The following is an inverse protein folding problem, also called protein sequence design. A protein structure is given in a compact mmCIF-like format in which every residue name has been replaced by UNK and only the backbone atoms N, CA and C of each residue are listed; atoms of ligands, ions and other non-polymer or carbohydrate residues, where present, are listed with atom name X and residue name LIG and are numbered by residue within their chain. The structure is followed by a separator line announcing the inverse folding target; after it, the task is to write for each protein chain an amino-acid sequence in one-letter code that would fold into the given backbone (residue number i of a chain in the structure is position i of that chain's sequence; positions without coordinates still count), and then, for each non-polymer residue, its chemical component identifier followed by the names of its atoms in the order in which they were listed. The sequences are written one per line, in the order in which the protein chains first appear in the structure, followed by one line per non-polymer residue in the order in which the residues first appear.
data_IF_454941251151
#
_entry.id   IF_454941251151
#
_cell.length_a   1.000
_cell.length_b   1.000
_cell.length_c   1.000
_cell.angle_alpha   90.00
_cell.angle_beta   90.00
_cell.angle_gamma   90.00
#
_symmetry.space_group_name_H-M   'P 1'
#
loop_
_entity.id
_entity.type
_entity.pdbx_description
1 polymer ?
#
# COMPACT_ATOMS: atom_id res chain seq x y z
N UNK A 1 21.58 33.30 -29.44
CA UNK A 1 23.32 33.68 -28.59
C UNK A 1 23.01 33.24 -26.84
N UNK A 2 23.31 32.06 -26.88
CA UNK A 2 24.27 31.44 -26.80
C UNK A 2 25.50 31.80 -25.93
N UNK A 3 25.49 31.14 -24.56
CA UNK A 3 26.21 29.50 -24.76
C UNK A 3 27.26 29.26 -23.34
N UNK A 4 27.21 28.15 -22.56
CA UNK A 4 28.07 27.57 -21.86
C UNK A 4 29.21 27.96 -20.83
N UNK A 5 29.69 27.52 -20.26
CA UNK A 5 29.81 26.19 -19.12
C UNK A 5 30.25 25.99 -18.31
N UNK A 6 30.24 24.78 -17.34
CA UNK A 6 30.88 23.25 -17.51
C UNK A 6 32.36 23.15 -16.35
N UNK A 7 32.15 22.74 -15.58
CA UNK A 7 33.15 21.60 -14.72
C UNK A 7 32.43 20.42 -14.18
N UNK A 8 32.26 19.13 -14.48
CA UNK A 8 33.61 18.06 -14.75
C UNK A 8 34.56 17.88 -13.51
N UNK A 9 33.78 16.68 -12.95
CA UNK A 9 34.66 15.67 -12.00
C UNK A 9 34.67 14.67 -12.27
N UNK A 10 36.08 14.10 -13.01
CA UNK A 10 36.35 12.57 -13.09
C UNK A 10 36.73 11.79 -12.44
N UNK A 11 35.84 10.55 -11.56
CA UNK A 11 36.65 9.76 -10.95
C UNK A 11 36.86 8.08 -11.61
N UNK A 12 37.75 7.65 -12.05
CA UNK A 12 38.04 6.21 -12.32
C UNK A 12 38.86 5.60 -11.66
N UNK A 13 37.61 4.48 -11.02
CA UNK A 13 38.61 3.42 -10.54
C UNK A 13 38.33 2.19 -10.71
N UNK A 14 38.68 1.05 -10.72
CA UNK A 14 39.33 0.00 -11.49
C UNK A 14 38.04 -1.33 -11.49
N UNK A 15 37.68 -2.24 -12.25
CA UNK A 15 37.10 -3.54 -11.90
C UNK A 15 37.95 -4.58 -11.07
N UNK A 16 37.27 -5.28 -10.03
CA UNK A 16 37.39 -6.43 -9.46
C UNK A 16 36.87 -7.42 -9.59
N UNK A 17 36.52 -8.67 -10.36
CA UNK A 17 35.85 -9.57 -10.78
C UNK A 17 35.73 -10.36 -8.97
N UNK A 18 34.91 -10.55 -8.91
CA UNK A 18 34.63 -11.81 -7.70
C UNK A 18 32.85 -12.40 -8.06
N UNK A 19 32.87 -13.41 -9.13
CA UNK A 19 31.59 -14.29 -8.98
C UNK A 19 31.75 -14.85 -7.46
N UNK A 20 29.72 -14.31 -7.47
CA UNK A 20 29.46 -14.49 -6.35
C UNK A 20 27.81 -16.19 -6.79
N UNK A 21 27.84 -16.98 -6.71
CA UNK A 21 26.69 -17.93 -6.69
C UNK A 21 25.75 -17.32 -5.83
N UNK A 22 24.77 -17.16 -6.44
CA UNK A 22 23.29 -16.95 -5.90
C UNK A 22 22.50 -18.20 -4.97
N UNK A 23 22.54 -18.48 -3.90
CA UNK A 23 22.26 -19.06 -2.77
C UNK A 23 20.70 -19.08 -2.98
N UNK A 24 19.64 -20.05 -3.72
CA UNK A 24 18.24 -20.25 -3.48
C UNK A 24 17.80 -19.78 -2.17
N UNK A 25 17.42 -19.04 -1.30
CA UNK A 25 17.01 -18.78 -0.68
C UNK A 25 15.15 -19.59 -0.67
N UNK A 26 15.02 -20.40 -0.17
CA UNK A 26 14.00 -21.43 0.11
C UNK A 26 12.93 -20.73 1.23
N UNK A 27 12.06 -19.86 1.16
CA UNK A 27 10.68 -19.07 2.08
C UNK A 27 10.25 -20.33 2.51
N UNK A 28 10.08 -20.58 3.71
CA UNK A 28 9.33 -21.25 4.23
C UNK A 28 8.50 -21.05 5.07
N UNK A 29 7.16 -21.62 3.70
CA UNK A 29 5.57 -21.01 4.13
C UNK A 29 5.22 -21.40 5.21
N UNK A 30 5.39 -22.08 6.30
CA UNK A 30 4.90 -22.26 7.64
C UNK A 30 4.57 -21.55 8.57
N UNK A 31 4.75 -20.47 8.67
CA UNK A 31 4.74 -19.10 9.30
C UNK A 31 3.72 -18.37 9.87
N UNK A 32 2.95 -18.07 8.57
CA UNK A 32 1.69 -17.20 8.39
C UNK A 32 0.50 -17.84 8.96
N UNK A 33 0.56 -17.95 10.32
CA UNK A 33 -1.08 -18.05 10.94
C UNK A 33 -1.71 -17.37 11.27
N UNK A 34 -2.48 -16.55 10.49
CA UNK A 34 -4.16 -15.74 10.61
C UNK A 34 -4.50 -16.88 12.04
N UNK A 35 -3.87 -15.52 13.34
CA UNK A 35 -4.95 -16.02 14.65
C UNK A 35 -6.05 -15.38 14.67
N UNK A 36 -6.92 -16.45 13.80
CA UNK A 36 -8.20 -16.38 14.52
C UNK A 36 -8.68 -17.60 15.62
N UNK A 37 -8.06 -16.72 16.80
CA UNK A 37 -7.98 -17.64 18.03
C UNK A 37 -9.62 -17.79 18.21
N UNK A 38 -10.07 -19.03 18.15
CA UNK A 38 -11.41 -19.17 18.79
C UNK A 38 -11.35 -19.14 20.26
N UNK A 39 -12.20 -18.07 20.67
CA UNK A 39 -12.90 -17.86 22.01
C UNK A 39 -14.08 -18.75 22.55
N UNK A 40 -13.07 -19.58 23.78
CA UNK A 40 -14.22 -20.66 24.42
C UNK A 40 -14.48 -20.44 25.72
N UNK A 41 -15.24 -19.88 25.96
CA UNK A 41 -16.31 -20.64 27.24
C UNK A 41 -17.35 -18.73 27.30
N UNK A 42 -18.28 -19.83 27.64
CA UNK A 42 -19.19 -18.97 29.12
C UNK A 42 -20.62 -17.84 28.86
N UNK A 43 -21.14 -18.30 27.34
CA UNK A 43 -22.36 -17.28 27.27
C UNK A 43 -23.59 -18.02 26.55
N UNK A 44 -24.82 -18.11 26.68
CA UNK A 44 -26.16 -17.93 26.01
C UNK A 44 -25.91 -18.72 24.50
N UNK A 45 -26.39 -19.36 23.90
CA UNK A 45 -26.66 -19.48 22.56
C UNK A 45 -27.85 -18.70 21.85
N UNK A 46 -27.74 -17.19 21.92
CA UNK A 46 -28.21 -16.46 20.77
C UNK A 46 -27.33 -16.37 19.40
N UNK A 47 -27.97 -17.80 18.34
CA UNK A 47 -27.40 -17.73 16.66
C UNK A 47 -26.60 -16.63 16.20
N UNK A 48 -25.58 -16.94 16.81
CA UNK A 48 -24.46 -15.69 15.77
C UNK A 48 -24.69 -16.70 14.28
N UNK A 49 -25.51 -15.83 13.52
CA UNK A 49 -25.44 -16.21 12.62
C UNK A 49 -23.58 -16.20 11.83
N UNK A 50 -23.86 -17.05 10.45
CA UNK A 50 -22.03 -17.55 10.72
C UNK A 50 -21.66 -16.12 10.00
N UNK A 51 -20.69 -15.33 10.53
CA UNK A 51 -19.67 -14.28 9.85
C UNK A 51 -18.76 -14.47 8.87
N UNK A 52 -19.48 -15.19 7.55
CA UNK A 52 -18.97 -15.23 6.54
C UNK A 52 -17.79 -14.21 6.34
N UNK A 53 -16.44 -14.72 5.77
CA UNK A 53 -15.52 -14.35 6.06
C UNK A 53 -15.60 -13.02 4.83
N UNK A 54 -15.11 -12.15 5.34
CA UNK A 54 -15.31 -11.11 3.92
C UNK A 54 -13.98 -11.76 2.68
N UNK A 55 -14.85 -11.20 1.39
CA UNK A 55 -13.48 -11.82 0.54
C UNK A 55 -12.53 -10.50 0.13
N UNK A 56 -12.67 -9.12 0.88
CA UNK A 56 -12.34 -8.14 0.51
C UNK A 56 -11.54 -7.85 1.84
N UNK A 57 -10.30 -7.27 1.71
CA UNK A 57 -9.52 -6.70 2.45
C UNK A 57 -8.62 -5.42 2.26
N UNK A 58 -8.77 -4.67 2.95
CA UNK A 58 -7.65 -3.79 2.63
C UNK A 58 -6.45 -3.60 3.70
N UNK A 59 -5.11 -3.88 3.14
CA UNK A 59 -4.10 -3.70 3.27
C UNK A 59 -3.25 -2.06 3.52
N UNK A 60 -2.54 -2.69 4.92
CA UNK A 60 -1.68 -0.66 5.19
C UNK A 60 -0.07 -1.66 5.62
N UNK A 61 0.61 -1.20 5.03
CA UNK A 61 2.00 -1.44 4.93
C UNK A 61 2.80 -0.67 6.46
N UNK A 62 3.35 -1.34 7.30
CA UNK A 62 3.95 -1.00 8.67
C UNK A 62 5.21 -1.13 8.64
N UNK A 63 6.36 -0.30 8.17
CA UNK A 63 7.52 -0.93 8.41
C UNK A 63 8.30 -0.38 9.48
N UNK A 64 9.65 -0.83 9.75
CA UNK A 64 10.38 -0.12 11.15
C UNK A 64 11.05 0.83 10.89
N UNK A 65 11.33 1.60 9.26
CA UNK A 65 12.48 2.47 9.36
C UNK A 65 11.84 4.14 8.77
N UNK A 66 10.32 3.43 8.50
CA UNK A 66 9.93 5.05 8.01
C UNK A 66 10.10 6.25 9.08
N UNK A 67 10.18 6.38 10.55
CA UNK A 67 10.41 7.29 11.08
C UNK A 67 10.71 7.17 12.59
N UNK A 68 11.69 6.54 12.52
CA UNK A 68 12.57 5.51 13.87
C UNK A 68 13.05 7.06 14.55
N UNK A 69 12.71 8.41 14.72
CA UNK A 69 13.30 8.92 15.75
C UNK A 69 13.92 8.10 17.22
N UNK A 70 14.85 8.21 17.86
CA UNK A 70 15.17 7.67 18.96
C UNK A 70 13.91 8.05 19.89
N UNK A 71 13.13 7.66 19.91
CA UNK A 71 11.94 8.40 21.02
C UNK A 71 11.27 6.87 21.66
N UNK A 72 11.08 6.35 22.97
CA UNK A 72 10.78 5.04 22.91
C UNK A 72 9.39 5.36 23.26
N UNK A 73 8.62 6.60 22.87
CA UNK A 73 7.57 6.63 22.87
C UNK A 73 6.72 6.33 21.31
N UNK A 74 5.90 5.33 21.05
CA UNK A 74 5.04 4.83 19.43
C UNK A 74 4.55 5.93 19.09
N UNK A 75 4.13 6.81 19.48
CA UNK A 75 3.14 7.82 19.23
C UNK A 75 3.70 8.87 18.20
N UNK A 76 5.58 9.10 18.41
CA UNK A 76 6.59 9.64 17.72
C UNK A 76 6.13 9.06 16.56
N UNK A 77 5.90 7.86 16.11
CA UNK A 77 6.23 7.33 14.43
C UNK A 77 5.14 7.60 13.85
N UNK A 78 5.20 8.64 12.79
CA UNK A 78 4.26 8.79 11.82
C UNK A 78 3.22 8.32 11.40
N UNK A 79 4.02 7.20 10.18
CA UNK A 79 3.54 5.72 9.67
C UNK A 79 2.70 5.13 10.91
N UNK A 80 2.68 4.90 11.94
CA UNK A 80 1.92 4.62 12.62
C UNK A 80 1.03 5.37 13.47
N UNK A 81 1.19 6.33 14.04
CA UNK A 81 0.17 7.15 13.90
C UNK A 81 -1.40 7.49 12.63
N UNK A 82 -0.43 7.70 11.42
CA UNK A 82 -1.31 7.26 9.83
C UNK A 82 -2.14 6.21 9.82
N UNK A 83 -1.02 4.70 10.15
CA UNK A 83 -2.23 3.36 9.94
C UNK A 83 -2.92 3.46 10.82
N UNK A 84 -2.65 4.07 12.13
CA UNK A 84 -4.03 3.70 13.10
C UNK A 84 -5.13 4.97 12.91
N UNK A 85 -4.94 5.95 12.36
CA UNK A 85 -5.69 7.24 11.74
C UNK A 85 -6.65 6.56 10.65
N UNK A 86 -5.83 5.76 9.79
CA UNK A 86 -6.87 4.91 8.41
C UNK A 86 -7.34 4.23 9.01
N UNK A 87 -6.90 3.15 10.38
CA UNK A 87 -8.05 1.83 11.32
C UNK A 87 -9.20 2.54 11.79
N UNK A 88 -9.10 3.66 12.23
CA UNK A 88 -10.05 4.66 12.39
C UNK A 88 -10.71 4.88 11.34
N UNK A 89 -10.55 5.41 10.34
CA UNK A 89 -11.41 6.09 9.05
C UNK A 89 -12.41 4.87 8.69
N UNK A 90 -11.57 3.56 8.40
CA UNK A 90 -12.32 2.78 7.76
C UNK A 90 -12.90 1.47 8.69
N UNK A 91 -13.05 1.72 9.95
CA UNK A 91 -13.80 0.93 10.95
C UNK A 91 -14.83 1.50 11.48
N UNK A 92 -14.21 2.56 12.05
CA UNK A 92 -14.92 3.57 13.16
C UNK A 92 -15.62 4.87 13.00
N UNK A 93 -14.68 5.35 12.36
CA UNK A 93 -15.60 7.14 11.82
C UNK A 93 -16.91 7.05 10.90
N UNK A 94 -17.85 7.54 11.86
CA UNK A 94 -19.39 7.27 10.99
C UNK A 94 -19.40 7.99 9.72
N UNK A 95 -18.72 8.72 9.35
CA UNK A 95 -19.32 9.27 7.72
C UNK A 95 -17.91 8.14 6.86
N UNK A 96 -17.34 7.31 6.95
CA UNK A 96 -16.07 6.86 5.92
C UNK A 96 -15.92 5.04 6.34
N UNK A 97 -16.41 4.67 7.63
CA UNK A 97 -16.53 3.48 8.20
C UNK A 97 -16.90 2.39 6.78
N UNK A 98 -16.56 0.97 6.59
CA UNK A 98 -17.30 0.65 5.86
C UNK A 98 -18.66 0.11 6.34
N UNK A 99 -19.71 -0.42 5.31
CA UNK A 99 -20.78 -0.87 5.79
C UNK A 99 -21.21 -2.00 5.05
N UNK A 100 -20.12 -2.30 4.40
CA UNK A 100 -20.03 -4.34 4.32
C UNK A 100 -18.96 -4.89 4.87
N UNK A 101 -18.86 -5.94 5.43
CA UNK A 101 -17.68 -6.62 5.92
C UNK A 101 -16.77 -6.46 5.00
N UNK A 102 -15.42 -5.68 5.49
CA UNK A 102 -14.08 -5.70 4.88
C UNK A 102 -12.92 -6.07 5.63
N UNK A 103 -12.43 -6.78 5.68
CA UNK A 103 -11.27 -6.59 6.74
C UNK A 103 -10.15 -5.48 6.84
N UNK A 104 -9.75 -4.85 8.04
CA UNK A 104 -8.25 -4.23 7.43
C UNK A 104 -7.24 -4.89 8.17
N UNK A 105 -6.45 -5.21 7.32
CA UNK A 105 -5.12 -5.84 7.73
C UNK A 105 -3.79 -5.00 7.69
N UNK A 106 -3.11 -5.05 8.70
CA UNK A 106 -1.75 -4.38 8.88
C UNK A 106 -0.48 -5.20 8.12
N UNK A 107 0.39 -5.37 7.48
CA UNK A 107 1.23 -5.76 6.98
C UNK A 107 2.44 -5.34 7.89
N UNK A 108 2.87 -5.63 8.89
CA UNK A 108 3.78 -5.08 9.93
C UNK A 108 5.09 -6.12 9.79
N UNK A 109 6.52 -5.14 9.38
CA UNK A 109 7.53 -6.07 9.23
C UNK A 109 7.98 -6.39 10.79
N UNK A 110 9.02 -7.71 10.56
CA UNK A 110 8.95 -7.74 11.60
C UNK A 110 9.57 -7.04 12.96
N UNK A 111 10.48 -6.20 12.73
CA UNK A 111 11.10 -5.12 14.09
C UNK A 111 10.01 -4.32 14.22
N UNK A 112 8.44 -4.07 13.66
CA UNK A 112 7.70 -3.39 14.49
C UNK A 112 7.58 -3.80 15.90
N UNK A 113 7.30 -2.67 17.34
CA UNK A 113 7.20 -2.94 18.17
C UNK A 113 5.93 -3.75 18.47
N UNK A 114 5.71 -4.53 19.18
CA UNK A 114 4.72 -5.34 19.76
C UNK A 114 4.01 -4.78 20.17
N UNK A 115 3.90 -3.33 21.06
CA UNK A 115 3.24 -2.35 21.67
C UNK A 115 2.11 -1.79 20.63
N UNK A 116 2.80 -1.33 19.57
CA UNK A 116 2.39 -0.93 18.18
C UNK A 116 0.92 -1.75 17.53
N UNK A 117 1.79 -2.91 17.60
CA UNK A 117 0.93 -4.25 16.09
C UNK A 117 -0.20 -4.37 17.25
N UNK A 118 0.19 -4.51 18.91
CA UNK A 118 -1.00 -5.21 20.01
C UNK A 118 -2.13 -3.89 20.13
N UNK A 119 -1.50 -2.58 20.08
CA UNK A 119 -2.39 -1.21 20.05
C UNK A 119 -3.63 -1.02 18.62
N UNK A 120 -3.10 -1.78 17.19
CA UNK A 120 -3.20 -1.69 16.07
C UNK A 120 -4.45 -2.61 16.09
N UNK A 121 -4.36 -4.41 16.76
CA UNK A 121 -5.43 -5.38 17.23
C UNK A 121 -6.02 -4.62 17.74
N UNK A 122 -6.32 -3.94 18.64
CA UNK A 122 -7.38 -3.19 19.84
C UNK A 122 -7.77 -2.08 19.14
N UNK A 123 -7.45 -1.46 17.74
CA UNK A 123 -7.80 -0.56 17.18
C UNK A 123 -8.88 -1.32 16.20
N UNK A 124 -9.46 -2.71 16.31
CA UNK A 124 -9.56 -3.34 15.44
C UNK A 124 -9.38 -4.31 13.69
N UNK A 125 -8.02 -3.85 13.53
CA UNK A 125 -7.51 -4.40 12.37
C UNK A 125 -7.04 -6.00 13.03
N UNK A 126 -6.84 -6.62 11.67
CA UNK A 126 -5.75 -7.74 11.78
C UNK A 126 -4.00 -7.46 11.66
N UNK A 127 -3.29 -7.56 12.69
CA UNK A 127 -1.91 -7.51 12.36
C UNK A 127 -1.33 -9.00 11.82
N UNK A 128 -0.62 -8.82 10.60
CA UNK A 128 -0.03 -9.91 10.02
C UNK A 128 1.49 -9.60 9.73
N UNK A 129 2.43 -10.10 10.60
CA UNK A 129 3.72 -10.40 10.86
C UNK A 129 4.31 -10.88 8.97
N UNK A 130 5.09 -9.97 8.54
CA UNK A 130 5.36 -9.91 7.38
C UNK A 130 7.54 -10.02 7.56
N UNK A 131 7.83 -10.88 6.79
CA UNK A 131 9.44 -11.15 7.13
C UNK A 131 9.70 -10.01 5.77
N UNK A 132 11.23 -8.93 5.83
CA UNK A 132 11.81 -7.80 5.27
C UNK A 132 12.57 -8.69 3.91
N UNK A 133 11.86 -8.28 2.84
CA UNK A 133 12.79 -9.07 1.52
C UNK A 133 13.96 -8.25 1.31
N UNK A 134 14.87 -9.58 1.11
CA UNK A 134 16.32 -9.36 0.99
C UNK A 134 16.53 -9.16 -0.63
N UNK A 135 17.39 -7.64 -1.22
CA UNK A 135 17.26 -7.01 -1.76
C UNK A 135 18.63 -6.63 -1.73
N UNK A 136 19.32 -6.43 -3.43
CA UNK A 136 21.04 -5.80 -3.14
C UNK A 136 20.73 -4.40 -4.00
N UNK A 137 19.14 -3.58 -3.61
CA UNK A 137 19.01 -2.39 -5.15
C UNK A 137 20.13 -1.63 -4.25
N UNK A 138 20.28 -0.35 -4.87
CA UNK A 138 21.05 0.55 -4.41
C UNK A 138 19.70 1.47 -4.32
N UNK A 139 19.36 2.18 -3.65
CA UNK A 139 18.44 3.15 -3.48
C UNK A 139 18.72 4.29 -2.56
N UNK A 140 18.68 5.15 -3.29
CA UNK A 140 18.74 6.85 -3.13
C UNK A 140 18.53 7.42 -1.89
N UNK A 141 17.31 7.38 -1.61
CA UNK A 141 16.59 6.96 0.19
C UNK A 141 16.65 6.61 0.95
N UNK A 142 17.30 6.22 1.71
CA UNK A 142 17.63 5.56 2.59
C UNK A 142 16.48 4.22 3.48
N UNK A 143 14.90 5.47 3.21
CA UNK A 143 13.90 4.52 4.24
C UNK A 143 13.31 3.73 3.43
N UNK A 144 12.98 3.97 1.80
CA UNK A 144 13.06 3.44 0.65
C UNK A 144 13.34 2.33 0.39
N UNK A 145 14.09 1.60 1.30
CA UNK A 145 14.56 -0.09 1.14
C UNK A 145 13.28 -0.83 1.74
N UNK A 146 12.17 -0.14 2.49
CA UNK A 146 11.22 -0.82 3.12
C UNK A 146 10.19 -0.50 2.43
N UNK A 147 10.29 -0.13 1.20
CA UNK A 147 8.79 0.01 0.51
C UNK A 147 8.46 -1.52 -0.65
N UNK A 148 9.68 -2.45 -0.60
CA UNK A 148 9.44 -3.70 -1.10
C UNK A 148 8.50 -4.74 -0.51
N UNK A 149 9.02 -4.43 1.31
CA UNK A 149 8.05 -4.92 1.86
C UNK A 149 6.33 -4.76 1.74
N UNK A 150 5.92 -4.19 0.94
CA UNK A 150 4.13 -4.31 0.31
C UNK A 150 4.10 -5.21 -0.56
N UNK A 151 5.09 -6.10 -1.08
CA UNK A 151 4.60 -7.24 -2.13
C UNK A 151 3.89 -8.51 -1.54
N UNK A 152 4.43 -9.07 -0.42
CA UNK A 152 3.58 -10.04 0.47
C UNK A 152 1.94 -9.04 0.25
N UNK A 153 1.25 -8.65 0.17
CA UNK A 153 -0.06 -7.69 0.00
C UNK A 153 -0.48 -8.97 -1.48
N UNK A 154 0.10 -9.38 -2.03
CA UNK A 154 0.11 -9.83 -3.41
C UNK A 154 0.42 -11.60 -3.26
N UNK A 155 0.60 -12.05 -2.13
CA UNK A 155 0.80 -13.29 -2.15
C UNK A 155 -0.14 -13.88 -1.00
N UNK A 156 -1.35 -14.87 -1.87
CA UNK A 156 -2.64 -15.15 -1.23
C UNK A 156 -2.09 -16.31 -0.06
N UNK A 157 -0.84 -16.91 0.23
CA UNK A 157 -0.97 -17.37 1.42
C UNK A 157 -0.82 -15.86 2.59
N UNK A 158 -0.15 -14.50 2.79
CA UNK A 158 0.04 -13.54 3.10
C UNK A 158 -1.60 -13.17 3.88
N UNK A 159 -2.31 -12.65 1.65
CA UNK A 159 -3.59 -12.20 1.71
C UNK A 159 -4.34 -13.20 1.15
N UNK A 160 -5.18 -13.58 2.05
CA UNK A 160 -5.86 -14.87 1.61
C UNK A 160 -7.07 -14.43 1.26
N UNK A 161 -7.62 -13.27 0.61
CA UNK A 161 -8.92 -12.27 -0.17
C UNK A 161 -8.91 -12.44 -1.38
N UNK A 162 -10.17 -12.17 -2.20
CA UNK A 162 -10.29 -12.69 -3.17
C UNK A 162 -10.06 -10.86 -3.98
N UNK A 163 -10.00 -9.94 -3.52
CA UNK A 163 -9.40 -8.75 -3.87
C UNK A 163 -9.02 -8.23 -2.29
N UNK A 164 -7.96 -6.98 -2.65
CA UNK A 164 -7.32 -6.54 -1.65
C UNK A 164 -6.83 -5.06 -2.50
N UNK A 165 -6.92 -4.00 -1.17
CA UNK A 165 -7.07 -2.45 -1.98
C UNK A 165 -5.77 -2.43 -0.62
N UNK A 166 -4.55 -2.11 -1.38
CA UNK A 166 -3.27 -1.81 -0.77
C UNK A 166 -3.32 -0.40 -0.53
N UNK A 167 -3.09 0.39 0.68
CA UNK A 167 -3.39 1.92 1.11
C UNK A 167 -1.66 2.01 1.73
N UNK A 168 -1.30 3.08 1.10
CA UNK A 168 -0.23 3.68 2.18
C UNK A 168 -0.75 4.06 3.83
N UNK A 169 -0.05 4.59 4.93
CA UNK A 169 -0.55 4.71 5.56
C UNK A 169 -0.90 6.26 6.34
N UNK A 170 -0.51 7.01 5.15
CA UNK A 170 -0.27 8.57 4.98
C UNK A 170 -1.69 9.15 4.31
N UNK A 171 -2.78 8.59 4.68
CA UNK A 171 -4.27 9.11 3.35
C UNK A 171 -5.26 9.11 4.66
N UNK A 172 -5.96 9.86 3.71
CA UNK A 172 -7.87 10.77 4.37
C UNK A 172 -8.52 9.74 3.32
N UNK A 173 -9.33 9.89 4.59
CA UNK A 173 -10.70 9.12 3.61
C UNK A 173 -12.03 9.68 4.22
N UNK A 174 -12.44 10.21 2.77
CA UNK A 174 -13.80 11.36 2.60
C UNK A 174 -15.27 10.51 2.60
N UNK A 175 -14.88 9.07 2.19
CA UNK A 175 -16.32 8.60 2.18
C UNK A 175 -16.49 7.08 2.39
N UNK A 176 -17.28 5.82 2.47
CA UNK A 176 -17.33 4.93 2.61
C UNK A 176 -16.12 4.06 1.21
N UNK A 177 -15.83 3.41 1.53
CA UNK A 177 -14.61 2.72 0.03
C UNK A 177 -15.41 1.44 -0.48
N UNK A 178 -16.89 0.65 0.04
CA UNK A 178 -17.23 -0.37 0.05
C UNK A 178 -17.90 -0.46 -1.50
N UNK A 179 -17.63 0.52 -2.66
CA UNK A 179 -17.95 0.48 -4.02
C UNK A 179 -16.42 0.47 -4.65
N UNK A 180 -15.25 0.62 -3.76
CA UNK A 180 -14.09 0.42 -4.59
C UNK A 180 -14.37 -0.98 -5.11
N UNK A 181 -14.02 -1.85 -4.13
CA UNK A 181 -14.38 -3.11 -4.41
C UNK A 181 -15.24 -3.56 -5.72
N UNK A 182 -16.09 -2.98 -6.45
CA UNK A 182 -16.85 -2.94 -7.26
C UNK A 182 -16.80 -2.61 -8.57
N UNK A 183 -15.79 -1.46 -8.64
CA UNK A 183 -15.33 -0.98 -9.36
C UNK A 183 -15.01 -1.84 -10.59
N UNK A 184 -15.50 -2.01 -11.64
CA UNK A 184 -15.49 -2.86 -12.85
C UNK A 184 -13.96 -3.07 -13.91
N UNK A 185 -12.39 -1.78 -13.57
CA UNK A 185 -11.53 -2.16 -13.52
C UNK A 185 -11.36 -2.79 -12.11
N UNK A 186 -11.50 -3.54 -11.16
CA UNK A 186 -11.19 -4.34 -10.10
C UNK A 186 -11.15 -5.92 -10.28
N UNK A 187 -11.76 -6.25 -11.73
CA UNK A 187 -11.95 -7.92 -12.05
C UNK A 187 -10.88 -8.13 -12.54
N UNK A 188 -10.93 -9.49 -12.73
CA UNK A 188 -9.50 -10.17 -13.25
C UNK A 188 -9.53 -10.42 -15.27
N UNK A 189 -8.54 -9.43 -15.30
CA UNK A 189 -8.31 -9.94 -17.01
C UNK A 189 -7.29 -11.15 -17.85
N UNK A 190 -7.45 -11.44 -18.76
CA UNK A 190 -6.74 -12.02 -19.23
C UNK A 190 -5.68 -11.72 -19.48
N UNK A 191 -4.35 -12.47 -19.17
CA UNK A 191 -3.29 -12.08 -19.52
C UNK A 191 -2.94 -11.96 -21.00
N UNK A 192 -2.11 -10.81 -21.72
CA UNK A 192 -1.67 -10.57 -23.17
C UNK A 192 -1.08 -11.09 -23.60
N UNK A 193 -1.12 -12.73 -24.16
CA UNK A 193 -0.14 -13.34 -24.55
C UNK A 193 0.38 -12.88 -26.39
N UNK A 194 -0.18 -11.77 -26.96
CA UNK A 194 0.14 -11.04 -28.24
C UNK A 194 1.23 -9.85 -28.14
N UNK A 195 1.11 -9.48 -26.68
CA UNK A 195 1.83 -8.31 -26.21
C UNK A 195 3.67 -8.51 -27.16
N UNK A 196 3.58 -6.87 -27.34
CA UNK A 196 4.90 -6.69 -27.88
C UNK A 196 6.14 -6.71 -26.77
N UNK A 197 6.14 -6.61 -25.52
CA UNK A 197 7.05 -7.16 -24.36
C UNK A 197 6.73 -7.76 -23.48
N UNK A 198 6.76 -8.72 -23.76
CA UNK A 198 6.59 -10.31 -23.02
C UNK A 198 7.86 -10.22 -22.20
N UNK A 199 7.58 -10.49 -20.82
CA UNK A 199 8.99 -10.48 -20.25
C UNK A 199 9.94 -11.65 -20.41
N UNK A 200 11.34 -11.54 -19.75
CA UNK A 200 12.42 -12.15 -19.96
C UNK A 200 11.95 -13.88 -20.15
N UNK A 201 12.79 -14.37 -20.81
CA UNK A 201 12.62 -15.97 -20.87
C UNK A 201 13.02 -16.60 -19.43
N UNK A 202 13.68 -15.97 -18.69
CA UNK A 202 14.52 -16.16 -17.52
C UNK A 202 13.57 -16.05 -16.59
N UNK A 203 12.60 -14.93 -16.35
CA UNK A 203 11.29 -14.81 -15.55
C UNK A 203 10.40 -15.91 -15.24
N UNK A 204 9.57 -16.55 -13.90
CA UNK A 204 8.70 -16.63 -14.05
C UNK A 204 7.18 -16.37 -15.44
N UNK A 205 6.70 -17.54 -15.15
CA UNK A 205 5.37 -17.86 -15.93
C UNK A 205 4.66 -17.25 -15.36
N UNK A 206 3.89 -15.54 -15.89
CA UNK A 206 2.24 -15.21 -15.56
C UNK A 206 1.41 -16.07 -15.04
N UNK A 207 0.38 -15.35 -14.53
CA UNK A 207 -0.86 -16.04 -14.65
C UNK A 207 -1.66 -16.07 -15.39
N UNK A 208 -2.67 -17.09 -15.15
CA UNK A 208 -3.90 -17.29 -17.08
C UNK A 208 -4.52 -15.58 -16.36
N UNK A 209 -5.22 -14.87 -15.53
CA UNK A 209 -5.33 -14.09 -15.04
C UNK A 209 -5.13 -13.42 -14.19
N UNK A 210 -5.13 -12.12 -13.98
CA UNK A 210 -4.59 -11.02 -13.00
C UNK A 210 -5.74 -9.61 -13.00
N UNK A 211 -5.85 -9.27 -11.89
CA UNK A 211 -6.23 -8.30 -11.65
C UNK A 211 -5.46 -7.23 -10.90
N UNK A 212 -5.35 -5.99 -11.59
CA UNK A 212 -4.69 -4.91 -10.62
C UNK A 212 -5.21 -3.43 -11.55
N UNK A 213 -5.41 -2.67 -10.47
CA UNK A 213 -5.82 -1.51 -11.00
C UNK A 213 -5.61 -0.63 -9.98
N UNK A 214 -4.94 0.86 -10.19
CA UNK A 214 -4.86 2.34 -9.68
C UNK A 214 -4.70 3.20 -10.24
N UNK A 215 -4.78 4.41 -9.91
CA UNK A 215 -4.79 5.78 -9.99
C UNK A 215 -3.44 5.96 -10.95
N UNK A 216 -3.21 7.36 -12.38
CA UNK A 216 -2.09 7.54 -12.69
C UNK A 216 -1.67 8.63 -11.23
N UNK A 217 -0.14 8.57 -11.80
CA UNK A 217 0.51 8.87 -10.94
C UNK A 217 0.21 10.52 -11.55
N UNK A 218 -0.77 10.96 -11.49
CA UNK A 218 -1.26 12.72 -11.73
C UNK A 218 -1.69 13.74 -10.43
N UNK A 219 -0.97 14.62 -10.79
CA UNK A 219 -1.71 15.60 -9.12
C UNK A 219 -2.66 16.38 -9.33
N UNK A 220 -3.58 16.50 -8.49
CA UNK A 220 -4.70 17.17 -8.54
C UNK A 220 -4.12 18.50 -9.18
N UNK A 221 -5.70 19.58 -9.68
CA UNK A 221 -5.25 20.73 -10.35
C UNK A 221 -6.40 21.40 -10.21
N UNK A 222 -5.84 22.62 -9.58
CA UNK A 222 -6.95 23.98 -9.03
C UNK A 222 -7.14 24.55 -10.48
N UNK A 223 -8.56 24.78 -11.30
CA UNK A 223 -9.31 24.12 -10.22
C UNK A 223 -10.51 22.90 -10.69
N UNK A 224 -9.39 22.55 -11.94
CA UNK A 224 -9.80 21.08 -12.87
C UNK A 224 -10.29 19.82 -11.76
N UNK A 225 -11.30 19.57 -11.88
CA UNK A 225 -11.44 17.81 -11.56
C UNK A 225 -12.71 17.04 -12.71
N UNK A 226 -12.34 16.13 -12.67
CA UNK A 226 -11.23 15.16 -12.79
C UNK A 226 -10.13 16.00 -13.13
N UNK A 227 -8.89 15.41 -12.82
CA UNK A 227 -7.49 15.72 -13.83
C UNK A 227 -7.51 15.40 -15.26
N UNK A 228 -7.54 16.21 -15.81
CA UNK A 228 -7.42 15.74 -17.78
C UNK A 228 -6.02 14.84 -17.74
N UNK A 229 -6.53 13.61 -17.68
CA UNK A 229 -5.29 11.89 -17.59
C UNK A 229 -4.88 11.81 -18.87
N UNK A 230 -6.04 11.95 -20.33
CA UNK A 230 -5.88 11.74 -21.19
C UNK A 230 -4.67 12.48 -21.71
N UNK A 231 -4.73 13.38 -21.71
CA UNK A 231 -3.68 14.41 -22.28
C UNK A 231 -2.12 14.53 -21.65
N UNK A 232 -2.23 13.82 -20.58
CA UNK A 232 -1.11 13.94 -19.72
C UNK A 232 0.10 12.72 -20.14
N UNK A 233 1.12 13.38 -20.12
CA UNK A 233 2.51 12.40 -20.75
C UNK A 233 2.72 10.73 -19.81
N UNK A 234 2.38 11.20 -18.79
CA UNK A 234 2.56 10.00 -17.52
C UNK A 234 0.96 9.29 -17.43
N UNK A 235 0.22 9.24 -18.25
CA UNK A 235 -0.99 8.34 -18.02
C UNK A 235 -0.77 6.88 -18.04
N UNK A 236 0.14 6.60 -18.39
CA UNK A 236 0.49 5.09 -18.38
C UNK A 236 1.08 4.76 -17.60
N UNK A 237 1.68 5.61 -16.42
CA UNK A 237 2.66 5.42 -15.13
C UNK A 237 1.32 5.52 -14.16
N UNK A 238 1.29 4.52 -12.73
CA UNK A 238 0.36 4.54 -12.25
C UNK A 238 1.15 4.80 -10.88
N UNK A 239 0.45 5.66 -9.90
CA UNK A 239 0.78 5.76 -8.18
C UNK A 239 0.57 4.11 -7.34
N UNK A 240 1.14 4.01 -6.85
CA UNK A 240 1.45 2.82 -5.92
C UNK A 240 1.01 2.96 -4.26
N UNK A 241 0.50 4.30 -3.95
CA UNK A 241 -0.35 4.58 -2.81
C UNK A 241 -1.85 4.04 -2.45
N UNK A 242 -1.88 3.83 -4.11
CA UNK A 242 -3.88 3.10 -3.73
C UNK A 242 -3.54 1.80 -4.85
N UNK A 243 -3.36 0.64 -4.51
CA UNK A 243 -3.71 -0.47 -5.44
C UNK A 243 -4.75 -1.08 -5.16
N UNK A 244 -5.70 -1.85 -6.22
CA UNK A 244 -6.65 -3.02 -5.60
C UNK A 244 -6.00 -3.72 -6.83
N UNK A 245 -5.64 -5.40 -5.98
CA UNK A 245 -5.03 -6.36 -7.02
C UNK A 245 -5.85 -7.31 -6.27
N UNK A 246 -5.96 -8.45 -7.02
CA UNK A 246 -6.19 -10.04 -6.59
C UNK A 246 -5.10 -11.07 -6.76
N UNK A 247 -4.60 -11.46 -5.45
CA UNK A 247 -3.48 -12.05 -5.04
C UNK A 247 -3.14 -13.56 -5.63
N UNK A 248 -2.19 -13.57 -5.97
CA UNK A 248 -1.92 -14.60 -6.92
C UNK A 248 -0.39 -15.14 -6.53
N UNK A 249 -0.39 -16.47 -6.50
CA UNK A 249 1.50 -16.97 -5.93
C UNK A 249 2.13 -16.77 -6.95
N UNK A 250 1.40 -17.17 -8.35
CA UNK A 250 2.47 -16.76 -9.84
C UNK A 250 2.70 -15.28 -10.02
N UNK A 251 1.73 -13.98 -9.21
CA UNK A 251 2.12 -12.84 -9.13
C UNK A 251 2.97 -12.58 -8.43
N UNK A 252 2.98 -13.01 -7.02
CA UNK A 252 3.64 -12.17 -5.97
C UNK A 252 5.24 -13.40 -6.77
N UNK A 253 5.61 -14.51 -6.80
CA UNK A 253 6.80 -14.78 -7.60
C UNK A 253 7.23 -14.40 -8.92
N UNK A 254 6.54 -13.82 -9.75
CA UNK A 254 6.80 -12.52 -10.65
C UNK A 254 7.82 -11.30 -9.80
N UNK A 255 6.97 -10.74 -9.22
CA UNK A 255 7.71 -9.45 -8.37
C UNK A 255 8.85 -9.87 -8.01
N UNK A 256 8.70 -11.47 -7.05
CA UNK A 256 10.06 -11.17 -6.54
C UNK A 256 11.52 -11.45 -7.43
N UNK A 257 10.79 -12.67 -8.77
CA UNK A 257 11.90 -12.40 -9.61
C UNK A 257 12.59 -11.38 -10.30
N UNK A 258 11.42 -10.04 -10.34
CA UNK A 258 11.57 -8.52 -10.99
C UNK A 258 12.67 -8.07 -9.90
N UNK A 259 12.14 -8.45 -8.49
CA UNK A 259 12.92 -7.27 -7.28
C UNK A 259 14.42 -8.30 -7.37
N UNK A 260 14.52 -9.47 -7.93
CA UNK A 260 15.73 -10.09 -8.15
C UNK A 260 16.67 -9.43 -9.03
N UNK A 261 15.85 -8.61 -10.36
CA UNK A 261 16.38 -8.05 -11.20
C UNK A 261 16.58 -6.57 -11.29
N UNK A 262 17.10 -6.41 -10.68
CA UNK A 262 16.91 -4.47 -10.71
C UNK A 262 17.39 -3.65 -11.23
N UNK A 263 18.37 -4.23 -12.43
CA UNK A 263 18.22 -4.05 -13.93
C UNK A 263 17.07 -3.71 -14.81
N UNK A 264 16.02 -4.02 -14.15
CA UNK A 264 14.99 -4.33 -15.54
C UNK A 264 14.06 -2.82 -15.15
N UNK A 265 14.20 -2.12 -13.75
CA UNK A 265 13.28 -0.98 -13.77
C UNK A 265 14.21 0.49 -13.28
N UNK A 266 13.92 1.41 -12.85
CA UNK A 266 14.07 2.54 -12.64
C UNK A 266 14.03 2.22 -10.58
N UNK A 267 14.64 2.82 -10.04
CA UNK A 267 15.24 3.01 -8.27
C UNK A 267 14.06 4.14 -7.82
N UNK A 268 13.91 4.70 -8.39
CA UNK A 268 13.30 6.16 -8.02
C UNK A 268 12.17 5.98 -7.13
N UNK A 269 11.52 5.58 -7.45
CA UNK A 269 9.94 5.31 -6.48
C UNK A 269 9.98 3.44 -6.33
N UNK A 270 10.62 2.62 -5.58
CA UNK A 270 11.45 1.41 -5.80
C UNK A 270 10.14 0.56 -6.29
N UNK A 271 9.24 0.21 -5.22
CA UNK A 271 8.35 -0.51 -5.71
C UNK A 271 6.79 -0.23 -6.72
N UNK A 272 6.76 0.97 -7.02
CA UNK A 272 6.07 2.14 -8.04
C UNK A 272 6.66 1.75 -8.80
N UNK A 273 7.90 1.63 -9.40
CA UNK A 273 8.83 1.11 -11.09
C UNK A 273 8.98 -0.25 -10.94
N UNK A 274 9.28 -0.96 -9.88
CA UNK A 274 8.52 -2.74 -10.32
C UNK A 274 7.83 -2.64 -11.10
N UNK A 275 6.31 -2.33 -10.29
CA UNK A 275 5.20 -2.83 -10.22
C UNK A 275 4.89 -1.66 -11.71
N UNK A 276 4.94 -0.79 -12.26
CA UNK A 276 4.75 -0.42 -13.63
C UNK A 276 5.41 -0.88 -14.46
N UNK A 277 6.54 -1.45 -14.25
CA UNK A 277 7.48 -2.61 -15.01
C UNK A 277 6.66 -3.89 -15.46
N UNK A 278 6.36 -4.47 -14.58
CA UNK A 278 5.35 -5.61 -14.71
C UNK A 278 4.03 -4.99 -15.32
N UNK A 279 3.29 -4.39 -14.84
CA UNK A 279 2.06 -3.58 -14.98
C UNK A 279 1.82 -2.93 -16.37
N UNK A 280 2.88 -2.49 -17.41
CA UNK A 280 2.70 -1.28 -18.36
C UNK A 280 1.68 -1.30 -19.55
N UNK A 281 1.25 -0.57 -19.83
CA UNK A 281 0.57 -0.24 -21.12
C UNK A 281 0.65 -1.30 -21.86
N UNK A 282 1.89 -1.87 -22.87
CA UNK A 282 1.99 -2.18 -23.86
C UNK A 282 2.64 -3.64 -23.38
N UNK A 283 2.64 -4.12 -22.11
CA UNK A 283 3.04 -5.72 -21.68
C UNK A 283 1.63 -6.59 -21.41
N UNK A 284 1.92 -7.52 -21.39
CA UNK A 284 1.34 -8.71 -21.00
C UNK A 284 -0.06 -8.36 -19.71
N UNK A 285 0.30 -7.51 -19.03
CA UNK A 285 -0.31 -7.52 -17.57
C UNK A 285 -1.26 -6.09 -18.12
N UNK A 286 -1.49 -5.04 -18.44
CA UNK A 286 -1.56 -3.50 -18.38
C UNK A 286 -2.49 -3.34 -17.11
N UNK A 287 -2.29 -2.41 -16.25
CA UNK A 287 -2.78 -1.90 -15.10
C UNK A 287 -4.37 -1.11 -15.73
N UNK A 288 -5.06 -1.28 -15.19
CA UNK A 288 -6.16 -0.73 -15.33
C UNK A 288 -6.61 0.64 -14.02
N UNK A 289 -7.11 1.57 -15.12
CA UNK A 289 -7.61 2.72 -14.25
C UNK A 289 -8.77 2.58 -13.75
N UNK A 290 -8.63 2.84 -11.74
CA UNK A 290 -9.50 2.99 -11.09
C UNK A 290 -10.68 4.54 -11.48
N UNK A 291 -11.52 4.75 -11.38
CA UNK A 291 -12.60 5.90 -11.52
C UNK A 291 -11.66 6.76 -10.57
N UNK A 292 -11.14 8.48 -11.27
CA UNK A 292 -10.52 9.14 -11.09
C UNK A 292 -10.86 9.79 -9.53
N UNK A 293 -12.25 9.46 -9.40
CA UNK A 293 -12.63 9.88 -7.72
C UNK A 293 -12.41 9.01 -6.94
N UNK A 294 -11.46 7.70 -6.99
CA UNK A 294 -11.31 7.12 -5.70
C UNK A 294 -9.82 7.81 -5.44
N UNK A 295 -8.97 8.32 -6.03
CA UNK A 295 -7.75 8.70 -5.64
C UNK A 295 -6.94 9.88 -6.69
N UNK A 296 -6.15 10.55 -6.06
CA UNK A 296 -5.23 11.70 -6.06
C UNK A 296 -3.77 11.53 -5.17
N UNK A 297 -2.68 11.98 -6.12
CA UNK A 297 -1.55 12.20 -5.16
C UNK A 297 -1.58 14.01 -5.10
N UNK A 298 -1.18 14.61 -4.02
CA UNK A 298 -1.17 16.29 -4.02
C UNK A 298 -3.09 17.08 -4.30
N UNK A 299 -3.91 16.24 -3.52
CA UNK A 299 -4.94 16.73 -3.84
C UNK A 299 -4.98 18.28 -3.37
N UNK A 300 -6.14 19.11 -3.78
CA UNK A 300 -6.22 20.56 -4.14
C UNK A 300 -7.54 20.80 -3.35
N UNK A 301 -7.77 21.98 -3.04
CA UNK A 301 -9.31 22.20 -2.48
C UNK A 301 -10.15 21.79 -3.59
N UNK A 302 -10.45 21.97 -4.90
CA UNK A 302 -11.11 21.53 -6.00
C UNK A 302 -11.60 19.85 -5.77
N UNK A 303 -10.68 19.22 -5.46
CA UNK A 303 -10.80 17.91 -5.24
C UNK A 303 -11.40 17.34 -4.00
N UNK A 304 -11.16 18.17 -2.72
CA UNK A 304 -11.73 17.95 -1.56
C UNK A 304 -13.40 18.17 -1.76
N UNK A 305 -13.83 19.34 -2.52
CA UNK A 305 -15.11 19.89 -2.62
C UNK A 305 -15.71 18.94 -3.66
N UNK A 306 -15.26 17.87 -4.65
CA UNK A 306 -15.74 17.03 -5.80
C UNK A 306 -16.41 15.95 -4.89
N UNK A 307 -15.69 15.28 -3.76
CA UNK A 307 -15.97 14.37 -2.69
C UNK A 307 -14.97 12.85 -3.30
N UNK A 308 -13.57 13.32 -3.72
CA UNK A 308 -12.30 12.28 -3.58
C UNK A 308 -12.64 11.86 -2.71
N UNK A 309 -12.64 10.33 -2.85
CA UNK A 309 -12.66 8.90 -1.75
C UNK A 309 -11.22 9.05 -0.82
N UNK A 310 -10.04 8.90 -1.25
CA UNK A 310 -8.70 8.75 -0.99
C UNK A 310 -7.92 9.59 -1.31
N UNK A 311 -7.17 10.78 -0.33
CA UNK A 311 -6.52 11.81 -0.57
C UNK A 311 -5.42 11.58 0.16
N UNK A 312 -3.95 11.28 -0.72
CA UNK A 312 -2.44 11.31 -0.03
C UNK A 312 -1.76 12.94 0.92
N UNK A 313 -2.83 12.47 1.93
CA UNK A 313 -2.38 13.76 3.09
C UNK A 313 -1.54 12.91 3.91
N UNK A 314 -1.27 13.79 4.58
CA UNK A 314 0.25 13.73 5.43
C UNK A 314 -0.49 14.40 7.02
N UNK A 315 -0.53 14.28 7.78
CA UNK A 315 -0.79 15.34 9.64
C UNK A 315 0.02 15.81 9.43
N UNK A 316 1.77 15.22 9.23
CA UNK A 316 3.26 15.89 9.30
C UNK A 316 3.35 17.15 8.54
N UNK A 317 2.99 17.47 7.43
CA UNK A 317 3.03 18.18 6.37
C UNK A 317 3.08 19.43 6.80
N UNK A 318 3.65 20.17 6.53
CA UNK A 318 3.35 21.77 6.93
C UNK A 318 2.03 22.33 6.81
N UNK A 319 1.81 23.37 8.12
CA UNK A 319 0.71 23.85 8.37
C UNK A 319 0.08 24.57 7.23
N UNK A 320 0.52 24.85 6.14
CA UNK A 320 0.30 25.63 4.87
C UNK A 320 -0.64 24.92 4.28
N UNK A 321 -0.20 23.48 3.78
CA UNK A 321 -0.95 22.77 2.99
C UNK A 321 -1.90 22.75 3.23
N UNK A 322 -2.93 22.89 2.15
CA UNK A 322 -4.33 22.53 2.84
C UNK A 322 -4.60 21.10 2.41
N UNK A 323 -3.86 20.52 2.63
CA UNK A 323 -4.71 18.98 3.32
C UNK A 323 -4.26 18.86 4.55
N UNK A 324 -3.02 19.26 5.49
CA UNK A 324 -2.90 19.19 6.73
C UNK A 324 -4.02 19.39 7.18
N UNK A 325 -5.34 20.03 7.52
CA UNK A 325 -5.63 20.46 8.42
C UNK A 325 -6.86 19.38 8.31
N UNK A 326 -6.73 18.86 6.82
CA UNK A 326 -7.78 17.63 7.21
C UNK A 326 -7.41 16.23 7.88
N UNK A 327 -6.24 16.23 7.35
CA UNK A 327 -5.46 14.76 7.92
C UNK A 327 -5.38 15.28 9.61
N UNK A 328 -4.85 16.36 10.00
CA UNK A 328 -4.69 16.91 11.71
C UNK A 328 -6.07 16.50 12.16
N UNK A 329 -7.19 16.61 11.47
CA UNK A 329 -8.38 16.95 12.25
C UNK A 329 -9.25 15.31 12.16
N UNK A 330 -8.71 14.08 10.93
CA UNK A 330 -8.59 12.76 11.52
C UNK A 330 -7.78 12.46 12.45
N UNK A 331 -6.60 13.32 12.24
CA UNK A 331 -5.54 12.20 13.86
C UNK A 331 -6.63 12.67 15.10
N UNK A 332 -7.13 13.57 15.50
CA UNK A 332 -7.55 14.01 16.88
C UNK A 332 -9.23 13.54 16.96
N UNK A 333 -9.90 13.51 15.61
CA UNK A 333 -11.17 12.11 15.77
C UNK A 333 -11.18 11.00 16.72
N UNK A 334 -9.52 10.00 15.35
CA UNK A 334 -9.29 8.92 16.75
C UNK A 334 -8.51 9.02 17.98
N UNK A 335 -8.04 10.14 18.09
CA UNK A 335 -7.95 10.19 19.66
C UNK A 335 -8.37 10.43 20.48
N UNK A 336 -10.13 11.42 20.52
CA UNK A 336 -10.61 11.61 21.23
C UNK A 336 -11.76 10.41 21.67
N UNK A 337 -11.79 9.51 20.05
CA UNK A 337 -12.63 8.32 19.90
C UNK A 337 -11.82 7.54 21.34
N UNK A 338 -10.88 7.10 20.75
CA UNK A 338 -10.09 5.97 21.99
C UNK A 338 -10.25 6.68 23.33
N UNK A 339 -10.00 7.70 23.72
CA UNK A 339 -9.86 8.57 24.47
C UNK A 339 -11.20 8.23 25.59
N UNK A 340 -12.07 8.53 24.84
CA UNK A 340 -14.08 8.27 24.97
C UNK A 340 -13.82 6.97 25.72
N UNK A 341 -13.36 6.12 25.10
CA UNK A 341 -14.00 4.65 24.70
C UNK A 341 -12.86 3.80 26.09
N UNK A 342 -11.70 4.38 26.14
CA UNK A 342 -10.89 4.11 27.33
C UNK A 342 -11.34 4.82 28.80
N UNK A 343 -11.26 6.01 28.50
CA UNK A 343 -11.58 6.63 29.86
C UNK A 343 -13.11 6.25 30.38
N UNK A 344 -13.87 6.20 29.75
CA UNK A 344 -15.07 5.45 29.68
C UNK A 344 -15.30 3.98 30.53
N UNK A 345 -13.75 2.63 30.44
CA UNK A 345 -13.52 1.84 31.18
C UNK A 345 -13.34 1.86 32.33
N UNK A 346 -11.98 2.92 32.51
CA UNK A 346 -11.43 3.20 33.91
C UNK A 346 -12.31 3.95 34.93
N UNK A 347 -13.71 4.04 34.64
CA UNK A 347 -14.60 4.87 35.87
C UNK A 347 -15.48 3.88 36.25
N UNK A 348 -15.86 2.49 35.66
CA UNK A 348 -16.70 1.93 35.87
C UNK A 348 -16.30 0.54 36.74
#
# INVERSE_FOLDING_TARGET
MANFSVLSGILLYSQSSASSTLHQAYIDQSSYQLGLSSVNSGADPQTVSPITPSPYAVAIFLGTEFDAEDSDEDNSDRYYVGARTLVYQLLHAPSTKFTSPVSVVILATQGVHESKRQRLRLDGAAVVEIERLEHSIDIEVPFYHEVFDKLPAFDPAVMPFEKVALLDADMVITRPLDALFQDTNTTHFPVDTNSTKLPAPDLPELPERYALAATPDIPGRNPVFPPDVDNEKNRDYFNADVIVSSPTKKLFQYYLALLGRPELFGHWLPEQDLLNLAHRWDGPMPWRQLDLSWHLILPTEADFNAGMAILHCKYWQPAGDPCHQTALARCWQMQGYWEGREGSKAGR
#
